data_IF_334384680697
#
_entry.id   IF_334384680697
#
_cell.length_a   1.000
_cell.length_b   1.000
_cell.length_c   1.000
_cell.angle_alpha   90.00
_cell.angle_beta   90.00
_cell.angle_gamma   90.00
#
_symmetry.space_group_name_H-M   'P 1'
#
loop_
_entity.id
_entity.type
_entity.pdbx_description
1 polymer ?
#
# COMPACT_ATOMS: atom_id res chain seq x y z
N UNK A 1 -3.25 -26.56 11.25
CA UNK A 1 -2.83 -25.68 11.51
C UNK A 1 -3.08 -24.89 10.74
N UNK A 2 -4.07 -23.78 10.49
CA UNK A 2 -4.14 -22.54 9.64
C UNK A 2 -2.44 -21.82 9.56
N UNK A 3 -1.68 -21.49 9.06
CA UNK A 3 -0.48 -20.70 8.27
C UNK A 3 -1.14 -19.66 8.17
N UNK A 4 -0.32 -18.61 7.98
CA UNK A 4 -0.27 -17.38 7.58
C UNK A 4 1.76 -16.55 7.02
N UNK A 5 1.56 -16.45 5.70
CA UNK A 5 3.06 -15.66 5.50
C UNK A 5 2.95 -13.88 5.99
N UNK A 6 3.54 -13.11 6.30
CA UNK A 6 3.20 -11.82 6.65
C UNK A 6 5.10 -11.29 6.30
N UNK A 7 4.75 -10.66 5.58
CA UNK A 7 6.12 -9.60 4.64
C UNK A 7 6.14 -8.57 5.05
N UNK A 8 6.81 -8.14 4.86
CA UNK A 8 7.88 -6.84 5.10
C UNK A 8 8.51 -6.41 4.21
N UNK A 9 8.25 -5.80 3.63
CA UNK A 9 9.43 -5.55 2.44
C UNK A 9 10.44 -4.30 2.71
N UNK A 10 11.84 -4.18 2.51
CA UNK A 10 13.06 -3.22 2.73
C UNK A 10 14.30 -4.14 2.45
N UNK A 11 15.24 -3.40 2.47
CA UNK A 11 16.36 -3.80 2.03
C UNK A 11 17.15 -3.85 3.64
N UNK A 12 18.13 -4.82 3.63
CA UNK A 12 19.23 -5.22 4.16
C UNK A 12 20.52 -4.12 4.46
N UNK A 13 20.64 -3.74 5.68
CA UNK A 13 21.63 -2.78 5.94
C UNK A 13 21.44 -1.60 6.39
N UNK A 14 23.15 -1.26 7.65
CA UNK A 14 22.63 -0.25 8.27
C UNK A 14 22.25 0.74 7.16
N UNK A 15 22.86 1.49 6.23
CA UNK A 15 22.51 2.49 5.71
C UNK A 15 20.81 2.86 4.96
N UNK A 16 19.81 1.66 4.67
CA UNK A 16 18.64 1.40 4.40
C UNK A 16 17.69 1.65 5.59
N UNK A 17 18.53 1.56 7.30
CA UNK A 17 17.61 2.17 8.06
C UNK A 17 16.88 2.63 8.41
N UNK A 18 15.32 3.26 8.47
CA UNK A 18 14.46 3.74 8.75
C UNK A 18 14.61 4.68 7.46
N UNK A 19 15.03 4.46 6.31
CA UNK A 19 14.06 4.63 4.95
C UNK A 19 13.05 4.79 4.46
N UNK A 20 12.27 5.15 4.09
CA UNK A 20 10.61 5.03 3.27
C UNK A 20 10.35 3.40 2.83
N UNK A 21 11.74 3.05 2.07
CA UNK A 21 11.62 1.70 1.55
C UNK A 21 11.42 0.71 2.27
N UNK A 22 11.80 1.30 3.60
CA UNK A 22 11.92 0.03 4.46
C UNK A 22 10.82 -0.22 5.65
N UNK A 23 9.78 1.11 4.91
CA UNK A 23 8.13 1.30 6.13
C UNK A 23 7.89 -0.47 6.50
N UNK A 24 8.23 -1.50 5.21
CA UNK A 24 7.32 -2.37 5.48
C UNK A 24 8.33 -3.50 6.77
N UNK A 25 9.50 -3.66 6.98
CA UNK A 25 10.26 -3.66 8.43
C UNK A 25 9.90 -3.07 9.24
N UNK A 26 9.64 -2.08 9.26
CA UNK A 26 9.31 -1.22 10.45
C UNK A 26 7.88 -1.74 10.88
N UNK A 27 7.04 -2.04 10.29
CA UNK A 27 5.79 -2.52 10.54
C UNK A 27 5.74 -3.98 11.15
N UNK A 28 6.73 -4.72 10.63
CA UNK A 28 6.79 -5.85 10.98
C UNK A 28 7.60 -5.87 12.27
N UNK A 29 8.54 -5.18 12.49
CA UNK A 29 9.57 -4.55 13.97
C UNK A 29 8.59 -4.36 15.14
N UNK A 30 7.81 -3.62 14.60
CA UNK A 30 6.93 -2.96 15.53
C UNK A 30 5.54 -4.44 16.18
N UNK A 31 5.11 -5.05 14.90
CA UNK A 31 4.65 -6.77 15.62
C UNK A 31 5.32 -7.59 16.53
N UNK A 32 6.34 -7.85 15.81
CA UNK A 32 7.52 -8.00 16.75
C UNK A 32 7.59 -8.00 18.24
N UNK A 33 7.87 -7.04 18.56
CA UNK A 33 8.31 -5.99 19.70
C UNK A 33 6.78 -6.05 20.45
N UNK A 34 5.84 -5.85 19.74
CA UNK A 34 4.37 -6.04 20.77
C UNK A 34 3.94 -7.43 21.27
N UNK A 35 4.37 -8.38 20.19
CA UNK A 35 4.06 -10.16 20.45
C UNK A 35 5.21 -10.04 21.59
N UNK A 36 6.83 -9.96 21.71
CA UNK A 36 7.53 -10.24 22.43
C UNK A 36 8.15 -11.39 21.94
N UNK A 37 8.78 -11.42 20.26
CA UNK A 37 9.13 -12.42 19.19
C UNK A 37 10.36 -11.43 19.03
N UNK A 38 11.32 -12.44 18.57
CA UNK A 38 12.84 -12.11 17.79
C UNK A 38 12.59 -12.46 16.27
N UNK A 39 13.68 -11.97 15.44
CA UNK A 39 13.74 -12.18 14.15
C UNK A 39 15.22 -13.14 14.51
N UNK A 40 15.05 -14.27 13.96
CA UNK A 40 16.29 -14.97 13.38
C UNK A 40 16.52 -15.05 11.68
N UNK A 41 18.26 -15.21 11.67
CA UNK A 41 18.66 -15.07 10.35
C UNK A 41 17.96 -16.58 9.72
N UNK A 42 17.25 -16.70 8.66
CA UNK A 42 17.15 -17.81 8.07
C UNK A 42 17.68 -17.64 6.28
N UNK A 43 17.12 -18.41 5.65
CA UNK A 43 17.40 -18.60 4.28
C UNK A 43 16.33 -17.15 3.86
N UNK A 44 16.80 -16.77 2.89
CA UNK A 44 15.86 -15.45 2.35
C UNK A 44 15.47 -14.60 2.91
N UNK A 45 15.93 -14.48 4.41
CA UNK A 45 15.38 -13.38 5.33
C UNK A 45 15.53 -13.84 6.70
N UNK A 46 15.36 -12.89 7.43
CA UNK A 46 15.07 -12.77 9.07
C UNK A 46 13.65 -13.23 9.20
N UNK A 47 13.15 -14.28 9.98
CA UNK A 47 11.73 -14.69 10.33
C UNK A 47 11.46 -14.92 11.81
N UNK A 48 10.68 -14.52 11.97
CA UNK A 48 10.00 -14.51 13.41
C UNK A 48 8.65 -15.22 13.72
N UNK A 49 8.23 -16.00 14.31
CA UNK A 49 7.07 -16.97 14.09
C UNK A 49 6.12 -16.36 15.75
N UNK A 50 4.97 -16.47 16.11
CA UNK A 50 4.11 -16.80 16.44
C UNK A 50 3.03 -17.52 16.19
N UNK A 51 1.72 -17.46 17.30
CA UNK A 51 0.83 -18.27 17.22
C UNK A 51 -0.57 -16.95 17.98
N UNK A 52 -1.53 -16.59 17.06
CA UNK A 52 -2.39 -16.08 16.93
C UNK A 52 -4.01 -16.78 17.26
N UNK A 53 -5.06 -16.96 18.38
CA UNK A 53 -5.55 -18.27 18.51
C UNK A 53 -5.52 -19.31 17.71
N UNK A 54 -4.07 -19.92 17.78
CA UNK A 54 -3.88 -21.08 17.17
C UNK A 54 -3.69 -21.22 15.90
N UNK A 55 -3.28 -20.26 15.01
CA UNK A 55 -3.39 -19.83 13.86
C UNK A 55 -1.46 -19.37 13.91
N UNK A 56 -0.89 -20.24 13.15
CA UNK A 56 0.65 -19.97 12.65
C UNK A 56 0.89 -18.72 12.18
N UNK A 57 1.51 -17.18 12.43
CA UNK A 57 1.94 -16.68 11.56
C UNK A 57 3.49 -16.58 12.08
N UNK A 58 3.69 -16.58 10.47
CA UNK A 58 5.35 -16.09 9.82
C UNK A 58 5.30 -14.58 9.31
N UNK A 59 6.21 -13.88 9.93
CA UNK A 59 6.68 -12.82 9.31
C UNK A 59 8.32 -12.75 9.10
N UNK A 60 8.50 -12.82 7.87
CA UNK A 60 9.35 -12.62 6.85
C UNK A 60 9.94 -10.85 6.38
N UNK A 61 11.34 -10.84 7.05
CA UNK A 61 11.70 -9.62 6.23
C UNK A 61 12.56 -9.94 5.33
N UNK A 62 12.54 -10.17 3.55
CA UNK A 62 13.41 -10.59 2.65
C UNK A 62 14.67 -9.86 3.06
N UNK A 63 15.65 -10.70 3.35
CA UNK A 63 17.32 -10.16 2.93
C UNK A 63 17.92 -10.14 1.35
N UNK A 64 16.98 -10.00 0.62
CA UNK A 64 17.37 -9.80 -1.09
C UNK A 64 17.26 -8.57 -1.13
N UNK A 65 18.39 -8.46 -2.08
CA UNK A 65 17.87 -7.23 -2.50
C UNK A 65 16.17 -6.53 -2.74
N UNK A 66 15.70 -5.62 -2.77
CA UNK A 66 14.03 -5.55 -3.22
C UNK A 66 13.33 -6.08 -4.06
N UNK A 67 14.61 -5.56 -5.68
CA UNK A 67 14.22 -5.66 -7.12
C UNK A 67 14.15 -7.53 -7.05
N UNK A 68 14.37 -8.54 -6.15
CA UNK A 68 14.33 -9.49 -5.62
C UNK A 68 13.83 -10.56 -4.78
N UNK A 69 12.67 -9.80 -3.98
CA UNK A 69 11.85 -9.81 -3.10
C UNK A 69 11.01 -10.84 -3.17
N UNK A 70 10.73 -11.75 -4.26
CA UNK A 70 10.02 -12.67 -5.00
C UNK A 70 10.38 -13.84 -4.63
N UNK A 71 12.19 -14.06 -4.75
CA UNK A 71 12.55 -15.17 -4.23
C UNK A 71 12.67 -15.61 -2.83
N UNK A 72 12.22 -14.43 -1.80
CA UNK A 72 12.01 -15.16 -0.37
C UNK A 72 10.60 -15.39 -0.43
N UNK A 73 9.87 -14.81 -0.87
CA UNK A 73 7.87 -14.88 -0.75
C UNK A 73 7.86 -16.28 -1.59
N UNK A 74 8.44 -16.36 -2.62
CA UNK A 74 7.71 -17.63 -3.34
C UNK A 74 8.76 -19.28 -2.38
N UNK A 75 9.74 -18.78 -1.68
CA UNK A 75 10.55 -20.16 -0.99
C UNK A 75 9.99 -20.48 0.18
N UNK A 76 9.45 -19.15 1.04
CA UNK A 76 8.73 -19.09 1.94
C UNK A 76 7.26 -19.69 2.33
N UNK A 77 6.63 -19.35 0.91
CA UNK A 77 5.02 -20.12 0.84
C UNK A 77 5.44 -21.73 0.76
N UNK A 78 6.06 -21.90 -0.33
CA UNK A 78 6.61 -23.22 -0.36
C UNK A 78 6.98 -24.48 0.23
N UNK A 79 7.84 -23.73 1.37
CA UNK A 79 8.58 -24.09 2.13
C UNK A 79 7.47 -24.47 3.50
N UNK A 80 6.92 -23.66 4.14
CA UNK A 80 5.56 -23.79 4.91
C UNK A 80 4.63 -24.38 4.24
N UNK A 81 4.22 -24.65 3.10
CA UNK A 81 2.94 -24.86 2.68
C UNK A 81 1.75 -24.13 3.27
N UNK A 82 2.35 -22.39 3.23
CA UNK A 82 1.19 -21.21 2.96
C UNK A 82 0.23 -21.33 1.69
N UNK A 83 -0.91 -21.21 1.67
CA UNK A 83 -1.87 -21.10 0.69
C UNK A 83 -1.64 -19.02 0.00
N UNK A 84 -1.49 -18.74 -1.34
CA UNK A 84 -1.44 -17.44 -1.38
C UNK A 84 -2.55 -17.03 -0.74
N UNK A 85 -4.04 -17.13 -0.69
CA UNK A 85 -4.86 -16.71 0.41
C UNK A 85 -4.72 -16.21 1.16
N UNK A 86 -3.49 -16.51 1.99
CA UNK A 86 -2.94 -16.22 3.90
C UNK A 86 -1.65 -15.98 3.60
N UNK A 87 -1.16 -15.23 2.59
CA UNK A 87 -0.13 -14.21 1.94
C UNK A 87 -0.71 -12.73 2.50
N UNK A 88 0.23 -11.85 3.33
CA UNK A 88 -0.22 -10.12 3.19
C UNK A 88 1.41 -9.81 3.18
N UNK A 89 1.26 -8.96 2.08
CA UNK A 89 2.83 -7.75 1.73
C UNK A 89 2.22 -6.63 2.32
N UNK A 90 3.54 -5.74 3.14
CA UNK A 90 3.63 -4.46 3.80
C UNK A 90 4.90 -3.84 2.63
N UNK A 91 4.40 -3.22 2.22
CA UNK A 91 4.96 -2.06 1.00
C UNK A 91 4.64 -0.43 1.65
N UNK A 92 5.83 0.21 0.86
CA UNK A 92 5.64 1.48 1.32
C UNK A 92 4.79 1.71 -0.32
N UNK A 93 4.17 3.00 -0.25
CA UNK A 93 3.45 3.55 -1.81
C UNK A 93 3.63 5.14 -1.85
N UNK A 94 4.59 5.75 -2.55
CA UNK A 94 4.11 6.78 -2.98
C UNK A 94 2.81 7.72 -3.85
N UNK A 95 2.47 6.78 -3.82
CA UNK A 95 1.19 7.07 -4.07
C UNK A 95 -0.09 8.05 -3.44
N UNK A 96 0.46 7.07 -2.29
CA UNK A 96 -0.72 7.83 -0.97
C UNK A 96 0.11 8.39 -0.11
N UNK A 97 -0.32 9.00 0.39
CA UNK A 97 -0.10 10.74 1.99
C UNK A 97 0.71 10.16 2.81
N UNK A 98 1.79 10.79 3.33
CA UNK A 98 2.45 9.83 4.74
C UNK A 98 1.61 9.62 5.70
N UNK A 99 1.53 8.84 6.39
CA UNK A 99 0.84 8.04 7.05
C UNK A 99 -1.18 7.48 6.74
N UNK A 100 -0.98 7.64 5.43
CA UNK A 100 -2.11 6.72 5.19
C UNK A 100 -1.76 5.45 5.08
N UNK A 101 -2.74 4.49 4.78
CA UNK A 101 -2.58 3.50 4.19
C UNK A 101 -3.61 2.84 3.37
N UNK A 102 -3.32 1.74 2.79
CA UNK A 102 -4.89 1.10 2.39
C UNK A 102 -4.07 -0.29 1.76
N UNK A 103 -5.56 -1.61 2.45
CA UNK A 103 -5.12 -2.75 2.21
C UNK A 103 -6.46 -3.41 1.08
N UNK A 104 -5.65 -4.09 0.50
CA UNK A 104 -5.88 -4.77 -0.99
C UNK A 104 -5.94 -6.04 -0.82
N UNK A 105 -7.13 -7.14 -1.91
CA UNK A 105 -6.73 -8.45 -1.61
C UNK A 105 -6.04 -8.59 -3.04
N UNK A 106 -5.83 -8.05 -3.76
CA UNK A 106 -4.51 -8.22 -4.96
C UNK A 106 -4.65 -6.82 -5.71
N UNK A 107 -3.98 -6.58 -6.72
CA UNK A 107 -4.02 -5.75 -7.54
C UNK A 107 -2.21 -5.09 -8.36
N UNK A 108 -2.27 -4.36 -8.81
CA UNK A 108 -1.00 -4.72 -9.77
C UNK A 108 0.26 -3.65 -8.49
N UNK A 109 1.48 -3.84 -8.71
CA UNK A 109 2.56 -3.62 -8.55
C UNK A 109 2.84 -2.08 -8.06
N UNK A 110 2.02 -1.19 -8.56
CA UNK A 110 1.94 0.41 -8.34
C UNK A 110 3.71 1.17 -8.87
N UNK A 111 4.32 0.25 -9.82
CA UNK A 111 5.65 0.41 -9.58
C UNK A 111 6.50 0.12 -8.60
N UNK A 112 6.15 -0.27 -7.66
CA UNK A 112 6.91 -0.77 -6.65
C UNK A 112 8.08 -1.90 -6.72
N UNK A 113 9.30 -2.16 -7.09
CA UNK A 113 10.00 -3.18 -7.56
C UNK A 113 9.64 -4.61 -6.97
N UNK A 114 9.99 -4.28 -5.84
CA UNK A 114 9.54 -5.90 -4.73
C UNK A 114 8.63 -6.43 -5.12
N UNK A 115 7.42 -5.42 -4.76
CA UNK A 115 5.99 -6.34 -5.52
C UNK A 115 5.76 -6.58 -7.17
N UNK A 116 6.41 -6.15 -7.95
CA UNK A 116 6.78 -5.81 -9.52
C UNK A 116 7.62 -7.56 -9.61
N UNK A 117 8.37 -7.86 -8.62
CA UNK A 117 9.11 -8.52 -8.51
C UNK A 117 8.75 -10.11 -8.13
N UNK A 118 7.31 -9.99 -6.96
CA UNK A 118 6.30 -11.35 -6.26
C UNK A 118 5.82 -11.61 -7.79
N UNK A 119 5.16 -10.40 -8.01
CA UNK A 119 3.95 -10.57 -9.32
C UNK A 119 4.82 -11.11 -10.46
N UNK A 120 6.07 -11.26 -10.96
CA UNK A 120 6.52 -12.22 -12.09
C UNK A 120 6.46 -13.42 -11.28
N UNK A 121 6.88 -13.74 -9.84
CA UNK A 121 6.88 -15.09 -9.79
C UNK A 121 5.79 -15.96 -8.92
N UNK A 122 4.49 -15.06 -8.69
CA UNK A 122 3.30 -15.80 -7.80
C UNK A 122 2.25 -14.95 -8.62
N UNK A 123 2.05 -14.31 -9.16
CA UNK A 123 1.25 -13.32 -9.67
C UNK A 123 0.65 -12.36 -8.60
N UNK A 124 -0.67 -11.80 -8.85
CA UNK A 124 -1.11 -10.46 -8.26
C UNK A 124 -2.61 -10.83 -6.91
N UNK A 125 -2.52 -12.12 -6.78
CA UNK A 125 -3.70 -12.78 -5.88
C UNK A 125 -3.39 -12.95 -4.87
N UNK A 126 -2.78 -11.85 -3.73
CA UNK A 126 -2.23 -11.65 -2.45
C UNK A 126 -2.37 -10.55 -2.12
N UNK A 127 -2.92 -10.40 -0.82
CA UNK A 127 -3.47 -9.24 0.34
C UNK A 127 -2.06 -8.70 0.31
N UNK A 128 -2.12 -7.26 -0.12
CA UNK A 128 -1.18 -6.15 0.32
C UNK A 128 -1.34 -5.06 1.06
N UNK A 129 -0.85 -4.93 2.19
CA UNK A 129 -0.88 -3.30 3.03
C UNK A 129 -0.30 -2.32 2.54
N UNK A 130 -0.71 -1.18 1.86
CA UNK A 130 0.33 -0.30 1.21
C UNK A 130 0.64 0.69 2.69
N UNK A 131 1.67 1.71 2.50
CA UNK A 131 1.95 2.49 3.80
C UNK A 131 2.44 3.72 2.68
N UNK A 132 1.55 4.49 3.14
CA UNK A 132 1.56 5.61 2.67
C UNK A 132 3.23 6.83 3.02
N UNK A 133 3.80 7.27 1.79
CA UNK A 133 4.79 7.63 2.51
C UNK A 133 5.40 9.12 1.63
N UNK A 134 4.25 9.62 0.71
CA UNK A 134 4.01 10.96 0.09
C UNK A 134 4.64 10.81 -1.11
N UNK A 135 4.76 11.72 -2.04
CA UNK A 135 5.30 11.97 -3.25
C UNK A 135 5.84 13.04 -3.48
N UNK A 136 6.39 14.07 -2.56
CA UNK A 136 7.01 15.68 -2.62
C UNK A 136 8.18 15.40 -2.75
N UNK A 137 9.01 14.76 -4.03
CA UNK A 137 10.19 15.01 -4.88
C UNK A 137 9.95 14.91 -6.28
N UNK A 138 11.11 15.97 -7.10
CA UNK A 138 10.51 16.41 -7.96
C UNK A 138 10.88 15.35 -9.12
N UNK A 139 9.95 15.24 -10.44
CA UNK A 139 10.03 14.19 -11.29
C UNK A 139 11.44 13.65 -11.79
N UNK A 140 11.75 12.58 -11.39
CA UNK A 140 12.62 11.46 -11.54
C UNK A 140 13.59 11.33 -10.29
N UNK A 141 13.24 11.86 -8.95
CA UNK A 141 14.14 12.17 -8.14
C UNK A 141 13.09 10.54 -6.98
N UNK A 142 12.31 9.73 -7.61
CA UNK A 142 11.92 8.43 -7.15
C UNK A 142 12.35 8.03 -5.95
N UNK A 143 13.62 7.29 -6.72
CA UNK A 143 14.85 6.73 -6.05
C UNK A 143 15.16 7.19 -5.24
N UNK A 144 15.50 8.27 -4.67
CA UNK A 144 16.21 9.05 -3.93
C UNK A 144 15.32 9.45 -2.85
N UNK A 145 14.21 9.86 -2.90
CA UNK A 145 12.61 10.03 -1.67
C UNK A 145 12.46 8.27 -1.35
N UNK A 146 12.44 7.46 -1.99
CA UNK A 146 12.03 6.24 -1.25
C UNK A 146 13.32 5.49 -0.50
N UNK A 147 14.78 5.83 -1.23
CA UNK A 147 15.75 5.76 0.22
C UNK A 147 16.37 6.72 0.72
N UNK A 148 15.66 7.47 1.08
CA UNK A 148 15.54 8.86 1.89
C UNK A 148 15.36 8.07 3.45
N UNK A 149 16.17 8.71 4.64
CA UNK A 149 15.54 8.25 5.60
C UNK A 149 14.01 9.17 6.17
N UNK A 150 13.48 9.22 6.97
CA UNK A 150 12.72 9.46 7.73
C UNK A 150 13.03 10.45 8.54
N UNK A 151 12.96 11.98 8.95
CA UNK A 151 12.78 12.87 9.76
C UNK A 151 12.46 12.68 10.62
N UNK A 152 12.13 13.73 11.34
CA UNK A 152 11.51 13.23 13.17
C UNK A 152 10.29 13.12 12.95
N UNK A 153 9.90 14.44 12.47
CA UNK A 153 8.67 15.17 12.26
C UNK A 153 7.46 14.08 11.33
N UNK A 154 7.98 13.20 10.38
CA UNK A 154 7.54 12.31 10.06
C UNK A 154 7.64 11.28 10.04
N UNK A 155 8.76 10.53 11.22
CA UNK A 155 8.33 9.33 11.95
C UNK A 155 7.16 9.26 12.96
N UNK A 156 6.96 10.92 13.54
CA UNK A 156 5.97 11.11 14.41
C UNK A 156 4.67 10.59 13.22
N UNK A 157 4.34 11.66 12.85
CA UNK A 157 3.44 11.02 11.27
C UNK A 157 2.87 9.90 11.08
N UNK A 158 4.25 8.86 11.17
CA UNK A 158 3.79 7.70 10.44
C UNK A 158 3.70 6.64 11.66
N UNK A 159 4.21 6.63 13.19
CA UNK A 159 3.76 6.27 13.72
C UNK A 159 2.54 5.27 14.03
N UNK A 160 1.34 6.25 14.15
CA UNK A 160 -0.05 6.05 14.52
C UNK A 160 -0.37 4.98 12.79
N UNK A 161 -0.07 5.15 11.99
CA UNK A 161 -0.43 4.42 11.05
C UNK A 161 0.77 2.87 11.48
N UNK A 162 1.86 2.85 11.50
CA UNK A 162 2.16 1.58 12.38
C UNK A 162 1.47 0.98 13.07
N UNK A 163 1.03 1.43 14.12
CA UNK A 163 0.03 0.66 15.12
C UNK A 163 -1.01 0.34 14.47
N UNK A 164 -1.78 1.20 13.76
CA UNK A 164 -2.77 0.15 12.97
C UNK A 164 -2.69 -1.14 12.25
N UNK A 165 -1.58 -0.51 11.52
CA UNK A 165 -0.45 -2.23 10.72
C UNK A 165 -0.70 -3.08 11.59
N UNK A 166 0.03 -2.84 12.59
CA UNK A 166 -0.06 -4.48 13.37
C UNK A 166 -1.19 -5.21 13.63
N UNK A 167 -2.19 -3.82 13.74
CA UNK A 167 -3.56 -4.62 14.46
C UNK A 167 -4.50 -4.79 12.87
N UNK A 168 -4.04 -4.75 11.43
CA UNK A 168 -4.67 -4.99 10.30
C UNK A 168 -3.94 -6.50 9.80
N UNK A 169 -2.69 -6.62 10.65
CA UNK A 169 -2.09 -7.86 10.40
C UNK A 169 -2.78 -9.37 11.48
N UNK A 170 -3.01 -8.58 12.63
CA UNK A 170 -3.72 -9.36 13.41
C UNK A 170 -5.22 -9.55 12.58
N UNK A 171 -5.74 -8.65 12.84
CA UNK A 171 -7.25 -8.53 12.03
C UNK A 171 -7.51 -9.66 10.57
N UNK A 172 -6.47 -9.30 10.20
CA UNK A 172 -6.10 -10.63 8.81
C UNK A 172 -5.83 -11.79 8.68
N UNK A 173 -5.37 -12.47 10.15
CA UNK A 173 -4.85 -13.73 10.76
C UNK A 173 -6.73 -13.98 10.70
N UNK A 174 -7.02 -13.37 11.63
CA UNK A 174 -7.92 -13.45 12.83
C UNK A 174 -9.45 -13.92 11.83
N UNK A 175 -9.75 -13.04 11.01
CA UNK A 175 -11.13 -12.23 10.59
C UNK A 175 -10.93 -12.90 8.72
N UNK A 176 -10.07 -12.53 8.13
CA UNK A 176 -9.77 -12.58 6.84
C UNK A 176 -9.70 -11.23 5.94
N UNK A 177 -9.11 -11.22 5.08
CA UNK A 177 -9.25 -10.02 3.76
C UNK A 177 -10.36 -9.28 3.94
N UNK A 178 -11.38 -9.93 3.99
CA UNK A 178 -12.62 -8.72 3.29
C UNK A 178 -13.26 -8.19 4.80
N UNK A 179 -13.31 -8.76 5.80
CA UNK A 179 -13.78 -7.91 7.23
C UNK A 179 -12.29 -6.82 7.13
N UNK A 180 -11.25 -7.67 7.36
CA UNK A 180 -10.59 -6.48 7.19
C UNK A 180 -10.15 -5.04 6.78
N UNK A 181 -10.61 -5.36 5.30
CA UNK A 181 -10.51 -4.02 4.62
C UNK A 181 -12.02 -3.49 4.76
N UNK A 182 -13.20 -3.46 4.97
CA UNK A 182 -14.20 -2.96 5.67
C UNK A 182 -14.18 -2.37 6.59
N UNK A 183 -13.21 -2.65 7.81
CA UNK A 183 -12.62 -2.76 8.99
C UNK A 183 -11.79 -1.16 9.12
N UNK A 184 -10.73 -1.62 8.19
CA UNK A 184 -9.33 -0.31 8.81
C UNK A 184 -9.31 0.39 7.28
N UNK A 185 -9.55 0.18 6.06
CA UNK A 185 -9.79 1.00 4.84
C UNK A 185 -10.39 2.51 4.94
N UNK A 186 -11.43 2.36 6.53
CA UNK A 186 -11.77 3.72 6.09
C UNK A 186 -11.14 4.64 6.89
N UNK A 187 -10.23 4.04 8.20
CA UNK A 187 -9.32 4.86 8.82
C UNK A 187 -7.65 5.29 7.94
N UNK A 188 -7.86 4.54 6.84
CA UNK A 188 -6.66 4.49 6.11
C UNK A 188 -6.17 5.75 5.37
N UNK A 189 -7.56 6.00 5.23
CA UNK A 189 -7.02 7.76 4.04
C UNK A 189 -6.97 8.83 4.21
N UNK A 190 -6.13 8.94 5.45
CA UNK A 190 -5.60 9.97 6.23
C UNK A 190 -6.28 11.28 6.30
N UNK A 191 -6.11 12.06 6.73
CA UNK A 191 -6.72 13.61 7.18
C UNK A 191 -6.87 14.37 5.83
N UNK A 192 -7.15 13.81 4.44
CA UNK A 192 -7.45 14.39 3.29
C UNK A 192 -8.52 15.74 4.08
N UNK A 193 -8.11 16.63 4.09
CA UNK A 193 -8.70 17.89 4.18
C UNK A 193 -10.67 17.29 3.71
N UNK A 194 -11.67 17.64 4.42
CA UNK A 194 -12.78 17.64 4.17
C UNK A 194 -13.00 19.14 3.14
N UNK A 195 -11.88 19.66 2.17
CA UNK A 195 -12.02 20.57 1.48
C UNK A 195 -12.23 20.49 -0.01
N UNK A 196 -11.58 19.12 -0.18
CA UNK A 196 -11.43 18.52 -1.49
C UNK A 196 -12.98 17.59 -2.01
N UNK A 197 -13.55 17.29 -1.08
CA UNK A 197 -15.05 16.66 -1.28
C UNK A 197 -16.14 17.76 -1.76
N UNK A 198 -16.06 18.95 -1.08
CA UNK A 198 -16.97 20.08 -0.94
C UNK A 198 -16.28 20.75 -2.79
N UNK A 199 -15.16 20.94 -3.12
CA UNK A 199 -15.73 21.59 -4.72
C UNK A 199 -15.71 20.80 -5.81
N UNK A 200 -15.59 19.27 -5.66
CA UNK A 200 -16.06 18.79 -7.02
C UNK A 200 -18.03 18.56 -7.14
N UNK A 201 -18.59 18.74 -5.96
CA UNK A 201 -19.91 18.81 -5.92
C UNK A 201 -20.01 20.45 -6.66
N UNK A 202 -20.07 21.33 -6.40
CA UNK A 202 -19.87 22.96 -6.95
C UNK A 202 -20.46 22.91 -8.31
N UNK A 203 -19.37 22.15 -8.81
CA UNK A 203 -18.99 22.04 -10.53
C UNK A 203 -20.02 21.13 -11.67
N UNK A 204 -20.80 20.53 -11.12
CA UNK A 204 -21.46 19.53 -11.57
C UNK A 204 -23.30 20.42 -11.70
N UNK A 205 -23.06 21.20 -11.01
CA UNK A 205 -24.69 22.11 -10.69
C UNK A 205 -24.49 23.30 -11.49
N UNK A 206 -23.79 23.99 -11.74
CA UNK A 206 -23.27 25.21 -12.54
C UNK A 206 -23.31 25.09 -14.66
N UNK A 207 -23.41 23.90 -14.61
CA UNK A 207 -23.74 23.89 -16.08
C UNK A 207 -24.83 23.31 -16.86
N UNK A 208 -25.90 23.66 -16.40
CA UNK A 208 -27.07 23.40 -16.88
C UNK A 208 -28.93 24.31 -16.65
N UNK A 209 -28.15 25.54 -17.06
CA UNK A 209 -29.36 26.56 -17.83
C UNK A 209 -28.60 28.02 -18.35
N UNK A 210 -28.42 27.26 -19.82
CA UNK A 210 -28.44 27.98 -21.23
C UNK A 210 -28.06 27.65 -22.34
N UNK A 211 -29.07 26.88 -22.88
CA UNK A 211 -29.87 27.03 -24.21
C UNK A 211 -30.96 26.91 -24.46
N UNK A 212 -32.09 27.54 -24.52
CA UNK A 212 -32.94 28.37 -25.18
C UNK A 212 -33.82 29.34 -25.55
N UNK A 213 -32.93 29.92 -26.12
CA UNK A 213 -33.50 31.27 -27.07
C UNK A 213 -32.52 31.67 -28.34
N UNK A 214 -33.10 31.30 -29.29
CA UNK A 214 -33.33 32.17 -30.71
C UNK A 214 -33.34 31.10 -32.04
N UNK A 215 -34.24 30.99 -31.75
CA UNK A 215 -34.84 30.64 -33.45
C UNK A 215 -35.84 31.44 -33.99
N UNK A 216 -35.76 32.02 -34.75
CA UNK A 216 -36.66 32.70 -35.58
C UNK A 216 -36.58 34.39 -36.43
N UNK A 217 -36.09 34.15 -37.86
CA UNK A 217 -36.51 35.26 -38.52
C UNK A 217 -35.47 35.48 -39.24
N UNK A 218 -35.02 35.54 -40.54
CA UNK A 218 -36.50 35.52 -42.14
C UNK A 218 -35.51 35.28 -42.63
N UNK A 219 -36.28 34.53 -43.63
CA UNK A 219 -36.55 34.57 -45.54
C UNK A 219 -36.54 35.78 -45.93
N UNK A 220 -36.00 36.54 -46.77
CA UNK A 220 -36.31 36.75 -48.09
C UNK A 220 -35.09 37.31 -49.11
N UNK A 221 -35.41 36.71 -49.91
CA UNK A 221 -35.19 37.67 -51.68
C UNK A 221 -33.83 38.16 -51.96
N UNK A 222 -33.57 38.05 -53.37
CA UNK A 222 -33.07 38.86 -54.50
C UNK A 222 -32.07 38.00 -55.04
N UNK A 223 -32.78 37.19 -56.19
CA UNK A 223 -32.38 37.73 -57.43
C UNK A 223 -31.10 38.20 -57.73
N UNK A 224 -30.39 37.59 -58.93
CA UNK A 224 -29.70 38.49 -60.12
C UNK A 224 -28.13 38.26 -60.02
N UNK A 225 -28.10 37.54 -61.05
CA UNK A 225 -27.30 37.99 -62.69
C UNK A 225 -26.09 38.44 -62.51
N UNK A 226 -24.52 37.35 -63.03
CA UNK A 226 -24.64 37.39 -64.29
C UNK A 226 -23.18 36.47 -63.98
#
# INVERSE_FOLDING_TARGET
MDKYLVVGLGNVGSEYEMTRHNTGFMVLDAFAKASNIVFDDRRYGFVAETSLKGRKVILLKPSTFMNLSGNAVRYWLNKENVDQSRLLVVSDDVALPLGAFRLKAGGSNGGHNGLGHIQQLIGQNYARLRMGIGNEFPRGMQVDWVLGRYDEEELKALQPSIDTAVEIIKSFVLAGIDVTMNQFNKLGRGSMSRNEEGGRRNELEEGGTRKEERGRRKESDGRGED
#
